data_IF_558974004189
#
_entry.id   IF_558974004189
#
_cell.length_a   1.000
_cell.length_b   1.000
_cell.length_c   1.000
_cell.angle_alpha   90.00
_cell.angle_beta   90.00
_cell.angle_gamma   90.00
#
_symmetry.space_group_name_H-M   'P 1'
#
loop_
_entity.id
_entity.type
_entity.pdbx_description
1 polymer ?
#
# COMPACT_ATOMS: atom_id res chain seq x y z
N UNK A 1 -31.26 51.83 1.07
CA UNK A 1 -29.69 52.05 0.78
C UNK A 1 -29.62 50.49 1.87
N UNK A 2 -29.35 49.26 1.35
CA UNK A 2 -29.14 48.29 1.86
C UNK A 2 -27.26 48.04 1.79
N UNK A 3 -26.53 48.38 2.23
CA UNK A 3 -25.56 47.82 2.27
C UNK A 3 -25.22 46.99 1.93
N UNK A 4 -24.64 46.05 0.75
CA UNK A 4 -24.52 44.78 0.91
C UNK A 4 -23.28 44.32 1.87
N UNK A 5 -23.21 43.55 2.81
CA UNK A 5 -21.85 43.21 3.52
C UNK A 5 -21.14 42.61 2.23
N UNK A 6 -19.56 42.38 2.05
CA UNK A 6 -19.24 41.90 1.29
C UNK A 6 -19.27 40.03 2.02
N UNK A 7 -19.26 39.26 1.83
CA UNK A 7 -19.41 38.11 2.00
C UNK A 7 -17.25 38.03 2.40
N UNK A 8 -16.57 37.59 3.60
CA UNK A 8 -15.46 37.41 4.06
C UNK A 8 -15.30 35.76 3.89
N UNK A 9 -14.45 36.03 2.58
CA UNK A 9 -13.70 34.52 1.92
C UNK A 9 -13.00 33.80 3.22
N UNK A 10 -13.53 33.16 3.43
CA UNK A 10 -12.76 31.96 4.43
C UNK A 10 -11.59 31.35 3.89
N UNK A 11 -10.45 31.35 4.75
CA UNK A 11 -9.37 30.97 3.99
C UNK A 11 -9.61 29.31 3.69
N UNK A 12 -8.85 28.59 2.62
CA UNK A 12 -9.26 27.09 2.11
C UNK A 12 -8.19 26.09 2.77
N UNK A 13 -8.95 25.62 3.50
CA UNK A 13 -7.56 24.12 4.44
C UNK A 13 -7.32 23.86 3.61
N UNK A 14 -5.94 23.00 4.65
CA UNK A 14 -4.62 22.60 3.81
C UNK A 14 -4.82 21.90 2.83
N UNK A 15 -5.75 20.82 2.75
CA UNK A 15 -6.17 20.43 1.84
C UNK A 15 -7.23 20.48 0.59
N UNK A 16 -8.04 21.34 1.04
CA UNK A 16 -8.00 22.37 -0.12
C UNK A 16 -7.24 22.75 -1.49
N UNK A 17 -5.98 23.32 -0.72
CA UNK A 17 -4.93 23.88 -1.01
C UNK A 17 -4.05 22.67 -2.30
N UNK A 18 -4.20 21.75 -1.15
CA UNK A 18 -3.11 20.40 -2.07
C UNK A 18 -3.52 19.99 -2.92
N UNK A 19 -5.28 19.82 -3.10
CA UNK A 19 -6.08 19.31 -3.94
C UNK A 19 -5.91 20.76 -5.50
N UNK A 20 -5.95 21.54 -5.19
CA UNK A 20 -5.98 22.74 -6.09
C UNK A 20 -4.50 22.73 -6.43
N UNK A 21 -3.46 22.64 -5.79
CA UNK A 21 -2.00 22.45 -6.42
C UNK A 21 -1.46 20.95 -7.33
N UNK A 22 -2.26 20.15 -6.74
CA UNK A 22 -2.38 18.80 -7.73
C UNK A 22 -2.67 18.98 -8.91
N UNK A 23 -4.11 19.83 -8.91
CA UNK A 23 -4.46 19.96 -10.08
C UNK A 23 -3.99 20.92 -11.02
N UNK A 24 -3.46 21.85 -10.60
CA UNK A 24 -2.76 22.96 -11.42
C UNK A 24 -1.44 22.03 -11.66
N UNK A 25 -0.75 21.57 -10.66
CA UNK A 25 0.60 20.76 -11.52
C UNK A 25 0.14 19.53 -12.77
N UNK A 26 -1.22 18.66 -12.20
CA UNK A 26 -1.57 17.99 -13.28
C UNK A 26 -1.74 18.65 -14.74
N UNK A 27 -2.08 19.31 -14.49
CA UNK A 27 -2.69 20.54 -15.99
C UNK A 27 -1.78 21.02 -16.53
N UNK A 28 -0.11 21.45 -15.51
CA UNK A 28 1.12 22.13 -16.33
C UNK A 28 1.71 20.71 -17.09
N UNK A 29 1.51 19.81 -16.79
CA UNK A 29 1.96 18.31 -17.12
C UNK A 29 1.17 17.53 -18.41
N UNK A 30 0.45 17.98 -18.67
CA UNK A 30 -0.77 17.64 -19.74
C UNK A 30 -1.38 16.39 -19.03
N UNK A 31 -1.31 16.05 -17.56
CA UNK A 31 -1.71 14.65 -16.74
C UNK A 31 -2.84 14.68 -16.48
N UNK A 32 -3.91 13.45 -16.80
CA UNK A 32 -5.25 13.43 -16.42
C UNK A 32 -5.51 13.58 -14.65
N UNK A 33 -6.38 13.95 -14.54
CA UNK A 33 -6.50 14.57 -12.91
C UNK A 33 -8.41 14.05 -13.07
N UNK A 34 -8.55 13.14 -11.88
CA UNK A 34 -9.78 12.68 -11.60
C UNK A 34 -10.57 13.76 -10.82
N UNK A 35 -11.68 14.08 -11.28
CA UNK A 35 -12.46 14.73 -10.57
C UNK A 35 -13.26 14.60 -9.93
N UNK A 36 -13.78 13.52 -9.83
CA UNK A 36 -14.77 12.91 -8.90
C UNK A 36 -14.85 11.99 -7.58
N UNK A 37 -13.83 11.27 -7.62
CA UNK A 37 -13.40 10.12 -6.39
C UNK A 37 -12.10 11.53 -5.54
N UNK A 38 -11.17 12.06 -6.23
CA UNK A 38 -9.81 12.50 -5.71
C UNK A 38 -10.44 13.91 -5.18
N UNK A 39 -11.35 14.22 -4.20
CA UNK A 39 -11.73 15.21 -3.12
C UNK A 39 -10.09 15.48 -1.83
N UNK A 40 -10.70 16.53 -1.98
CA UNK A 40 -10.07 17.24 -0.55
C UNK A 40 -10.20 16.16 0.88
N UNK A 41 -11.52 15.97 0.63
CA UNK A 41 -11.26 14.56 2.14
C UNK A 41 -11.02 13.35 1.21
N UNK A 42 -10.72 12.61 0.46
CA UNK A 42 -10.14 11.98 -0.10
C UNK A 42 -8.26 12.18 0.30
N UNK A 43 -8.06 13.44 -0.39
CA UNK A 43 -6.66 13.73 -0.09
C UNK A 43 -5.97 13.71 1.54
N UNK A 44 -7.16 14.05 2.54
CA UNK A 44 -6.69 14.40 3.74
C UNK A 44 -6.73 12.23 4.56
N UNK A 45 -7.08 11.25 3.77
CA UNK A 45 -7.07 10.55 4.35
C UNK A 45 -5.69 9.62 3.95
N UNK A 46 -4.86 10.46 3.01
CA UNK A 46 -3.89 9.72 2.40
C UNK A 46 -2.62 10.15 3.82
N UNK A 47 -2.81 11.21 4.71
CA UNK A 47 -1.80 11.60 5.45
C UNK A 47 -1.04 10.37 5.98
N UNK A 48 0.42 11.14 6.18
CA UNK A 48 1.02 9.60 6.74
C UNK A 48 2.29 10.46 7.66
N UNK A 49 2.76 9.89 8.85
CA UNK A 49 3.23 10.39 9.73
C UNK A 49 4.94 10.22 9.19
N UNK A 50 5.14 9.25 8.38
CA UNK A 50 6.38 8.55 8.29
C UNK A 50 6.14 8.29 6.75
N UNK A 51 7.45 8.27 5.96
CA UNK A 51 7.53 7.73 5.00
C UNK A 51 7.19 6.35 4.98
N UNK A 52 6.49 5.81 3.63
CA UNK A 52 6.45 4.23 3.75
C UNK A 52 7.29 3.69 3.45
N UNK A 53 8.19 4.46 2.28
CA UNK A 53 9.79 3.93 2.24
C UNK A 53 10.94 3.78 2.61
N UNK A 54 11.18 5.18 2.91
CA UNK A 54 12.76 5.63 3.77
C UNK A 54 12.16 5.66 5.52
N UNK A 55 10.88 5.25 5.90
CA UNK A 55 10.97 5.21 7.41
C UNK A 55 10.84 6.46 7.92
N UNK A 56 11.25 7.77 7.58
CA UNK A 56 11.97 8.67 7.82
C UNK A 56 10.28 9.49 8.18
N UNK A 57 10.36 10.41 9.02
CA UNK A 57 9.06 11.56 9.38
C UNK A 57 9.13 12.12 8.05
N UNK A 58 7.38 12.09 7.59
CA UNK A 58 7.19 13.43 6.93
C UNK A 58 6.75 14.59 7.32
N UNK A 59 7.95 15.65 6.92
CA UNK A 59 7.16 17.48 7.00
C UNK A 59 6.66 18.09 5.85
N UNK A 60 6.34 19.64 6.06
CA UNK A 60 5.92 20.15 5.07
C UNK A 60 7.49 19.65 4.17
N UNK A 61 8.25 20.31 4.33
CA UNK A 61 9.74 20.18 2.94
C UNK A 61 9.96 18.82 2.51
N UNK A 62 9.90 17.50 3.23
CA UNK A 62 10.27 16.80 2.50
C UNK A 62 8.92 15.88 2.17
N UNK A 63 7.76 16.25 1.67
CA UNK A 63 6.23 15.81 1.55
C UNK A 63 6.06 15.43 0.28
N UNK A 64 5.94 14.53 -0.59
CA UNK A 64 5.19 14.35 -1.84
C UNK A 64 4.20 13.40 -1.90
N UNK A 65 3.47 13.92 -3.20
CA UNK A 65 2.44 12.77 -3.77
C UNK A 65 3.25 12.48 -4.52
N UNK A 66 3.16 11.09 -4.64
CA UNK A 66 3.31 10.13 -5.64
C UNK A 66 2.04 9.55 -6.69
N UNK A 67 2.20 9.52 -7.38
CA UNK A 67 1.38 8.12 -8.91
C UNK A 67 2.02 7.03 -8.51
N UNK A 68 1.76 6.22 -8.26
CA UNK A 68 2.06 4.79 -7.31
C UNK A 68 2.60 4.10 -9.51
N UNK A 69 1.42 3.73 -10.12
CA UNK A 69 1.22 3.56 -10.93
C UNK A 69 1.50 5.03 -12.37
N UNK A 70 2.94 4.84 -13.05
CA UNK A 70 3.25 6.64 -13.52
C UNK A 70 2.30 6.37 -14.67
N UNK A 71 2.14 5.49 -15.13
CA UNK A 71 1.38 5.42 -16.60
C UNK A 71 -0.36 5.94 -16.35
N UNK A 72 -0.83 5.96 -15.30
CA UNK A 72 -1.86 6.09 -14.69
C UNK A 72 -2.13 7.96 -14.16
N UNK A 73 -3.53 8.74 -14.68
CA UNK A 73 -3.45 10.04 -14.07
C UNK A 73 -3.34 10.13 -12.52
N UNK A 74 -3.82 11.41 -12.14
CA UNK A 74 -3.87 11.50 -10.59
C UNK A 74 -5.29 11.43 -10.53
N UNK A 75 -5.41 9.97 -9.91
CA UNK A 75 -6.65 9.63 -9.47
C UNK A 75 -6.80 8.72 -8.17
N UNK A 76 -7.99 8.22 -8.14
CA UNK A 76 -8.19 7.66 -6.59
C UNK A 76 -7.94 6.09 -6.45
N UNK A 77 -7.31 5.82 -5.48
CA UNK A 77 -6.44 4.72 -5.55
C UNK A 77 -5.16 4.09 -6.38
N UNK A 78 -4.40 5.39 -6.85
CA UNK A 78 -3.42 5.25 -7.06
C UNK A 78 -2.80 6.33 -7.05
N UNK A 79 -2.95 6.71 -5.58
CA UNK A 79 -1.46 7.83 -4.75
C UNK A 79 -1.01 7.32 -4.01
N UNK A 80 -0.22 8.18 -3.33
CA UNK A 80 0.39 7.34 -1.92
C UNK A 80 1.30 8.69 -1.33
N UNK A 81 1.52 9.43 -0.54
CA UNK A 81 1.98 10.17 0.22
C UNK A 81 3.70 9.37 0.83
N UNK A 82 4.81 9.81 0.58
CA UNK A 82 6.00 9.45 0.52
C UNK A 82 7.18 10.60 1.04
N UNK A 83 8.36 10.49 0.89
CA UNK A 83 9.44 11.49 0.90
C UNK A 83 9.73 11.76 -0.31
N UNK A 84 10.11 13.52 -0.84
CA UNK A 84 10.60 13.76 -2.02
C UNK A 84 11.72 12.63 -2.68
N UNK A 85 12.70 12.39 -1.79
CA UNK A 85 13.80 11.69 -2.08
C UNK A 85 13.34 9.94 -2.63
N UNK A 86 12.31 9.68 -2.17
CA UNK A 86 11.36 8.13 -2.35
C UNK A 86 10.89 8.67 -4.17
N UNK A 87 10.07 9.46 -4.13
CA UNK A 87 9.65 9.86 -5.09
C UNK A 87 10.39 10.32 -6.46
N UNK A 88 11.22 11.01 -6.13
CA UNK A 88 12.34 11.37 -7.14
C UNK A 88 13.29 9.69 -7.47
N UNK A 89 13.71 8.76 -6.63
CA UNK A 89 14.37 7.74 -7.07
C UNK A 89 13.24 7.05 -7.34
N UNK A 90 12.37 6.75 -7.71
CA UNK A 90 11.33 6.07 -7.84
C UNK A 90 11.45 6.66 -9.62
N UNK A 91 10.83 7.88 -10.04
CA UNK A 91 10.51 8.43 -10.99
C UNK A 91 9.30 7.82 -11.98
N UNK A 92 9.53 7.47 -13.41
CA UNK A 92 8.44 6.82 -13.38
C UNK A 92 8.60 4.86 -14.02
N UNK A 93 9.43 4.29 -13.41
CA UNK A 93 9.88 3.12 -13.02
C UNK A 93 8.48 2.46 -12.57
N UNK A 94 7.74 0.97 -13.08
CA UNK A 94 7.01 0.29 -12.76
C UNK A 94 7.79 -1.01 -11.73
N UNK A 95 6.66 -1.65 -11.41
CA UNK A 95 7.19 -2.57 -10.08
C UNK A 95 8.60 -3.51 -10.82
N UNK A 96 8.40 -3.97 -12.04
CA UNK A 96 9.81 -4.82 -12.43
C UNK A 96 10.95 -3.97 -12.00
N UNK A 97 11.14 -2.98 -12.89
CA UNK A 97 12.33 -2.15 -13.29
C UNK A 97 12.40 -1.47 -11.42
N UNK A 98 11.39 -1.37 -10.34
CA UNK A 98 11.95 -0.71 -9.20
C UNK A 98 12.41 -2.37 -8.37
N UNK A 99 12.04 -3.81 -8.67
CA UNK A 99 12.49 -4.93 -8.06
C UNK A 99 14.00 -4.98 -8.99
N UNK A 100 14.45 -4.97 -10.07
CA UNK A 100 15.39 -4.94 -10.80
C UNK A 100 16.67 -3.90 -10.16
N UNK A 101 16.25 -2.61 -9.59
CA UNK A 101 17.03 -1.88 -8.92
C UNK A 101 17.39 -2.54 -7.53
N UNK A 102 16.58 -2.89 -6.51
CA UNK A 102 16.45 -3.48 -5.55
C UNK A 102 17.85 -4.76 -5.64
N UNK A 103 17.41 -5.59 -6.46
CA UNK A 103 18.77 -6.53 -6.85
C UNK A 103 20.05 -5.77 -7.20
N UNK A 104 20.30 -4.62 -8.06
CA UNK A 104 21.27 -4.69 -8.02
C UNK A 104 22.12 -3.50 -7.25
N UNK A 105 21.13 -3.28 -6.49
CA UNK A 105 21.64 -2.59 -4.97
C UNK A 105 21.96 -3.99 -4.52
N UNK A 106 21.58 -4.93 -4.56
CA UNK A 106 21.67 -6.38 -3.39
C UNK A 106 23.18 -6.75 -3.96
N UNK A 107 23.67 -6.85 -4.86
CA UNK A 107 24.45 -7.79 -5.74
C UNK A 107 25.62 -6.40 -5.98
N UNK A 108 25.23 -5.48 -6.15
CA UNK A 108 26.73 -4.92 -6.43
C UNK A 108 27.51 -4.17 -4.99
N UNK A 109 28.65 -3.51 -5.50
CA UNK A 109 29.53 -2.64 -4.59
C UNK A 109 29.04 -1.55 -3.88
N UNK A 110 27.61 -1.23 -4.54
CA UNK A 110 27.56 0.25 -4.37
C UNK A 110 25.81 -0.07 -3.68
N UNK A 111 25.71 0.30 -2.28
CA UNK A 111 24.94 -0.28 -1.53
C UNK A 111 23.68 1.35 -1.54
N UNK A 112 24.13 2.74 -2.11
CA UNK A 112 22.83 3.13 -2.27
C UNK A 112 22.72 3.41 -3.75
N UNK A 113 21.84 3.00 -4.40
CA UNK A 113 21.23 3.94 -5.53
C UNK A 113 20.34 4.42 -5.98
N UNK A 114 20.23 5.97 -6.50
CA UNK A 114 19.29 6.98 -6.80
C UNK A 114 19.61 7.64 -5.05
N UNK A 115 19.84 7.64 -4.30
CA UNK A 115 19.62 7.94 -3.13
C UNK A 115 18.98 7.01 -2.31
N UNK A 116 18.67 5.51 -2.76
CA UNK A 116 17.95 4.95 -1.68
C UNK A 116 18.93 3.48 -1.34
N UNK A 117 18.81 2.79 -0.66
CA UNK A 117 19.38 1.39 -0.03
C UNK A 117 18.70 0.28 -0.54
N UNK A 118 18.88 -1.09 -0.39
CA UNK A 118 18.51 -1.66 -1.03
C UNK A 118 16.88 -2.05 -0.18
N UNK A 119 16.70 -2.10 1.01
CA UNK A 119 15.31 -2.25 1.71
C UNK A 119 14.16 -1.31 1.28
N UNK A 120 15.06 0.10 0.95
CA UNK A 120 13.95 0.93 0.35
C UNK A 120 13.68 0.86 -0.83
N UNK A 121 14.69 0.21 -1.60
CA UNK A 121 14.06 -0.12 -2.83
C UNK A 121 13.06 -1.26 -2.73
N UNK A 122 13.30 -2.68 -2.54
CA UNK A 122 12.35 -3.52 -1.67
C UNK A 122 11.04 -3.26 -1.54
N UNK A 123 10.66 -1.87 -1.02
CA UNK A 123 9.69 -1.12 -0.21
C UNK A 123 9.31 -0.68 -1.58
N UNK A 124 9.70 0.09 -2.41
CA UNK A 124 9.09 0.46 -3.84
C UNK A 124 8.74 -0.49 -4.43
N UNK A 125 9.38 -1.34 -4.54
CA UNK A 125 8.79 -1.89 -5.55
C UNK A 125 7.34 -2.78 -5.45
N UNK A 126 7.75 -3.05 -4.39
CA UNK A 126 6.41 -3.80 -2.85
C UNK A 126 5.24 -2.75 -3.49
N UNK A 127 5.59 -1.50 -3.00
CA UNK A 127 4.22 -0.46 -3.27
C UNK A 127 3.99 -0.41 -4.57
N UNK A 128 4.70 -0.10 -5.60
CA UNK A 128 4.29 -0.46 -6.92
C UNK A 128 3.64 -1.66 -7.38
N UNK A 129 3.95 -2.75 -6.89
CA UNK A 129 3.50 -4.02 -7.19
C UNK A 129 1.63 -4.02 -6.92
N UNK A 130 1.04 -3.47 -6.02
CA UNK A 130 -0.26 -3.14 -5.31
C UNK A 130 -1.20 -2.96 -6.42
N UNK A 131 -0.58 -1.55 -7.73
CA UNK A 131 -1.44 -1.45 -8.63
C UNK A 131 -0.57 -1.80 -9.89
N UNK A 132 0.31 -2.91 -10.26
CA UNK A 132 0.67 -3.35 -11.60
C UNK A 132 0.05 -4.64 -11.26
N UNK A 133 -0.83 -5.07 -12.73
CA UNK A 133 -1.69 -6.38 -13.03
C UNK A 133 -0.68 -7.43 -13.07
N UNK A 134 -0.18 -8.16 -11.70
CA UNK A 134 0.06 -9.34 -11.66
C UNK A 134 -0.52 -10.50 -11.76
N UNK A 135 0.30 -11.50 -12.31
CA UNK A 135 -0.42 -12.89 -12.27
C UNK A 135 -0.82 -13.58 -10.93
N UNK A 136 -1.77 -14.29 -9.86
CA UNK A 136 -2.19 -14.55 -9.12
C UNK A 136 -0.73 -15.35 -8.16
N UNK A 137 0.34 -15.98 -8.89
CA UNK A 137 1.70 -16.70 -8.76
C UNK A 137 2.51 -15.62 -8.63
N UNK A 138 2.66 -14.75 -9.02
CA UNK A 138 3.63 -13.64 -9.18
C UNK A 138 3.25 -12.63 -7.88
N UNK A 139 2.24 -12.09 -7.60
CA UNK A 139 1.65 -11.75 -6.63
C UNK A 139 2.15 -12.26 -5.30
N UNK A 140 1.50 -13.84 -5.19
CA UNK A 140 1.67 -14.24 -3.88
C UNK A 140 3.49 -14.55 -3.76
N UNK A 141 4.44 -14.57 -4.58
CA UNK A 141 5.66 -14.84 -3.68
C UNK A 141 5.88 -12.80 -3.66
N UNK A 142 5.75 -12.53 -3.63
CA UNK A 142 5.89 -10.74 -3.37
C UNK A 142 5.68 -10.88 -1.83
N UNK A 143 6.98 -10.36 -1.34
CA UNK A 143 6.88 -10.35 0.03
C UNK A 143 6.51 -8.64 0.66
N UNK A 144 5.89 -8.63 1.85
CA UNK A 144 5.01 -7.57 2.41
C UNK A 144 5.91 -6.53 3.07
N UNK A 145 7.07 -6.25 2.75
CA UNK A 145 7.96 -5.63 3.02
C UNK A 145 7.59 -4.03 3.24
N UNK A 146 6.41 -3.30 2.28
CA UNK A 146 5.50 -2.08 3.00
C UNK A 146 4.04 -2.27 2.77
N UNK A 147 3.45 -2.32 4.03
CA UNK A 147 1.81 -2.45 4.41
C UNK A 147 1.05 -1.30 3.12
N UNK A 148 -0.04 -1.82 2.77
CA UNK A 148 0.14 -0.36 1.48
C UNK A 148 -0.63 1.10 2.15
N UNK A 149 -0.42 1.69 1.85
CA UNK A 149 -0.99 2.98 2.49
C UNK A 149 -2.29 3.31 2.38
N UNK A 150 -3.11 3.83 2.93
CA UNK A 150 -4.77 4.06 3.34
C UNK A 150 -5.15 4.58 1.49
N UNK A 151 -6.44 4.17 1.32
CA UNK A 151 -6.74 4.36 0.11
C UNK A 151 -6.15 3.67 -1.44
N UNK A 152 -4.78 3.55 -1.37
CA UNK A 152 -4.29 2.30 -2.52
C UNK A 152 -5.22 1.59 -2.27
N UNK A 153 -5.43 1.14 -3.89
CA UNK A 153 -6.07 -0.21 -4.45
C UNK A 153 -4.90 -1.02 -4.50
N UNK A 154 -5.62 -2.25 -4.20
CA UNK A 154 -4.52 -3.64 -4.52
C UNK A 154 -5.46 -4.27 -5.57
N UNK A 155 -4.85 -4.64 -6.75
CA UNK A 155 -5.26 -5.39 -8.14
C UNK A 155 -5.17 -6.96 -7.74
N UNK A 156 -4.58 -7.26 -7.09
CA UNK A 156 -4.32 -9.05 -6.55
C UNK A 156 -4.50 -8.89 -5.04
N UNK A 157 -6.20 -9.81 -5.05
CA UNK A 157 -6.88 -10.04 -3.96
C UNK A 157 -5.54 -10.78 -2.91
N UNK A 158 -4.69 -11.41 -3.72
CA UNK A 158 -3.22 -11.67 -2.65
C UNK A 158 -3.13 -11.15 -1.96
N UNK A 159 -2.52 -10.12 -2.32
CA UNK A 159 -1.73 -8.93 -1.73
C UNK A 159 -2.90 -8.24 -0.16
N UNK A 160 -4.08 -7.77 -0.70
CA UNK A 160 -4.78 -7.85 0.11
C UNK A 160 -5.05 -8.87 1.57
N UNK A 161 -5.15 -9.86 1.09
CA UNK A 161 -4.69 -11.22 2.58
C UNK A 161 -4.05 -10.80 2.93
N UNK A 162 -2.19 -10.80 2.29
CA UNK A 162 -1.16 -10.01 3.24
C UNK A 162 -1.31 -9.64 3.82
N UNK A 163 -2.09 -8.40 3.90
CA UNK A 163 -2.03 -6.91 4.24
C UNK A 163 -3.19 -7.24 5.29
N UNK A 164 -4.44 -7.78 5.15
CA UNK A 164 -5.19 -7.96 6.13
C UNK A 164 -4.80 -8.89 7.63
N UNK A 165 -3.66 -9.87 6.47
CA UNK A 165 -3.40 -10.67 8.32
C UNK A 165 -2.24 -9.58 8.98
N UNK A 166 -1.36 -9.51 7.98
CA UNK A 166 -0.34 -8.27 9.02
C UNK A 166 -0.96 -7.47 9.61
N UNK A 167 -2.30 -6.60 9.61
CA UNK A 167 -2.58 -5.52 10.32
C UNK A 167 -3.50 -6.42 11.44
N UNK A 168 -3.97 -7.93 11.40
CA UNK A 168 -4.41 -8.29 12.74
C UNK A 168 -3.44 -8.82 13.52
N UNK A 169 -1.95 -9.06 13.66
CA UNK A 169 -0.95 -9.20 13.95
C UNK A 169 -0.78 -8.05 14.86
N UNK A 170 -0.86 -6.71 14.41
CA UNK A 170 -0.71 -5.98 15.50
C UNK A 170 -1.37 -4.83 15.88
N UNK A 171 -2.48 -6.19 16.30
CA UNK A 171 -3.31 -5.40 17.18
C UNK A 171 -3.66 -6.36 18.34
N UNK A 172 -3.84 -5.95 19.14
CA UNK A 172 -4.07 -7.01 20.72
C UNK A 172 -4.82 -7.76 20.84
N UNK A 173 -4.87 -9.29 21.28
CA UNK A 173 -5.58 -10.64 21.21
C UNK A 173 -6.02 -11.32 19.29
N UNK A 174 -4.67 -10.78 18.63
CA UNK A 174 -4.15 -11.15 17.24
C UNK A 174 -5.10 -13.15 17.17
N UNK A 175 -4.39 -13.64 18.14
CA UNK A 175 -4.84 -14.98 17.96
C UNK A 175 -5.72 -15.65 17.53
N UNK A 176 -6.45 -14.89 18.65
CA UNK A 176 -8.20 -15.19 18.43
C UNK A 176 -9.02 -15.01 17.40
N UNK A 177 -8.32 -13.70 16.68
CA UNK A 177 -8.65 -12.77 15.12
C UNK A 177 -8.39 -13.83 14.55
N UNK A 178 -6.79 -14.79 14.06
CA UNK A 178 -6.69 -15.47 13.12
C UNK A 178 -6.79 -16.99 13.54
N UNK A 179 -7.56 -17.25 14.45
CA UNK A 179 -8.51 -18.29 14.36
C UNK A 179 -9.69 -18.39 13.40
N UNK A 180 -10.29 -17.20 13.91
CA UNK A 180 -11.39 -17.09 12.96
C UNK A 180 -11.43 -16.50 11.91
N UNK A 181 -10.49 -15.81 11.33
CA UNK A 181 -9.96 -16.62 9.81
C UNK A 181 -9.70 -17.43 9.08
N UNK A 182 -8.59 -18.07 10.06
CA UNK A 182 -8.35 -19.66 9.82
C UNK A 182 -9.88 -20.50 9.72
N UNK A 183 -10.85 -20.61 10.01
CA UNK A 183 -12.26 -20.85 10.53
C UNK A 183 -13.08 -20.54 8.23
N UNK A 184 -12.69 -19.55 8.07
CA UNK A 184 -13.45 -19.69 6.91
C UNK A 184 -12.43 -20.15 5.62
N UNK A 185 -11.14 -20.58 6.09
CA UNK A 185 -10.74 -21.41 4.98
C UNK A 185 -11.17 -22.81 4.71
N UNK A 186 -11.48 -23.26 3.26
CA UNK A 186 -12.45 -24.16 2.83
C UNK A 186 -11.97 -25.48 3.50
N UNK A 187 -10.44 -25.99 3.29
CA UNK A 187 -9.98 -27.16 3.25
C UNK A 187 -9.18 -27.17 4.62
N UNK A 188 -9.02 -28.25 5.13
CA UNK A 188 -7.51 -28.68 6.37
C UNK A 188 -6.89 -28.47 5.85
N UNK A 189 -6.17 -28.25 4.55
CA UNK A 189 -4.44 -28.76 3.83
C UNK A 189 -4.51 -27.18 3.96
N UNK A 190 -5.69 -26.24 3.76
CA UNK A 190 -5.19 -24.76 3.78
C UNK A 190 -5.07 -24.47 5.42
N UNK A 191 -6.14 -25.10 6.25
CA UNK A 191 -5.81 -24.40 7.80
C UNK A 191 -4.34 -24.59 7.60
N UNK A 192 -4.28 -26.02 8.03
CA UNK A 192 -3.20 -26.62 8.29
C UNK A 192 -1.67 -25.72 7.36
N UNK A 193 -1.46 -25.55 6.51
CA UNK A 193 -0.66 -24.52 5.65
C UNK A 193 -0.71 -22.87 6.46
N UNK A 194 -1.71 -22.36 6.61
CA UNK A 194 -1.83 -20.72 7.51
C UNK A 194 -1.78 -21.15 8.82
N UNK A 195 -1.51 -22.29 9.39
CA UNK A 195 -1.72 -22.72 10.29
C UNK A 195 0.22 -22.29 11.09
N UNK A 196 1.12 -23.41 10.08
CA UNK A 196 2.54 -22.86 9.87
C UNK A 196 2.70 -21.70 9.43
N UNK A 197 2.44 -21.03 8.62
CA UNK A 197 2.75 -19.71 8.53
C UNK A 197 2.35 -18.62 9.30
N UNK A 198 1.90 -18.71 10.48
CA UNK A 198 1.32 -18.39 11.43
C UNK A 198 2.58 -18.27 12.68
N UNK A 199 3.01 -19.83 12.64
CA UNK A 199 4.00 -20.33 13.59
C UNK A 199 4.89 -19.80 13.16
N UNK A 200 5.25 -19.21 11.80
CA UNK A 200 6.66 -18.65 11.21
C UNK A 200 6.74 -17.55 11.81
N UNK A 201 5.45 -16.95 12.05
CA UNK A 201 5.30 -15.41 12.23
C UNK A 201 5.12 -15.16 13.58
N UNK A 202 5.31 -16.20 13.81
CA UNK A 202 4.74 -16.15 16.26
C UNK A 202 5.96 -15.35 16.85
N UNK A 203 7.15 -16.06 16.66
CA UNK A 203 8.34 -15.12 17.37
C UNK A 203 8.57 -13.65 16.88
N UNK A 204 8.52 -12.83 16.09
CA UNK A 204 8.41 -11.53 15.52
C UNK A 204 6.86 -10.57 15.87
N UNK A 205 6.42 -11.63 15.86
CA UNK A 205 5.11 -11.01 16.53
C UNK A 205 4.51 -10.44 18.32
N UNK A 206 5.60 -11.61 18.91
CA UNK A 206 5.70 -11.56 20.03
C UNK A 206 7.40 -10.53 20.61
N UNK A 207 8.10 -10.65 19.76
CA UNK A 207 9.17 -9.57 19.90
C UNK A 207 8.36 -7.71 19.72
N UNK A 208 7.26 -7.79 18.45
CA UNK A 208 6.97 -6.72 18.45
C UNK A 208 6.06 -5.99 19.33
N UNK A 209 5.07 -7.14 20.34
CA UNK A 209 4.16 -6.40 21.18
C UNK A 209 5.13 -5.49 22.40
N UNK A 210 6.36 -5.67 22.06
CA UNK A 210 7.56 -5.31 23.58
C UNK A 210 7.28 -3.74 22.38
N UNK A 211 7.37 -3.05 21.66
CA UNK A 211 7.41 -2.30 21.36
C UNK A 211 6.45 -1.36 21.68
N UNK A 212 6.59 0.02 21.82
CA UNK A 212 5.35 0.71 22.33
C UNK A 212 4.58 1.62 21.78
N UNK A 213 5.60 2.51 20.53
CA UNK A 213 5.19 3.16 19.19
C UNK A 213 4.22 2.22 17.98
N UNK A 214 2.93 2.70 17.82
CA UNK A 214 2.37 1.84 16.86
C UNK A 214 3.21 1.69 15.38
N UNK A 215 4.09 2.69 14.94
CA UNK A 215 4.79 2.96 13.69
C UNK A 215 6.04 1.97 13.56
N UNK A 216 6.55 1.54 15.03
CA UNK A 216 7.82 0.46 14.95
C UNK A 216 6.97 -0.88 14.85
N UNK A 217 5.55 -1.44 15.81
CA UNK A 217 5.27 -2.56 15.40
C UNK A 217 5.22 -2.84 14.20
N UNK A 218 4.18 -1.81 13.36
CA UNK A 218 4.16 -1.83 11.72
C UNK A 218 5.65 -2.41 10.81
N UNK A 219 6.45 -1.55 11.23
CA UNK A 219 7.78 -1.77 10.76
C UNK A 219 7.97 -3.34 11.29
N UNK A 220 8.50 -3.82 11.98
CA UNK A 220 9.04 -4.94 12.86
C UNK A 220 7.82 -5.86 12.22
N UNK A 221 6.46 -5.86 11.87
CA UNK A 221 5.83 -7.02 11.26
C UNK A 221 5.98 -6.90 9.61
N UNK A 222 6.26 -5.72 9.02
CA UNK A 222 6.79 -5.22 7.58
C UNK A 222 8.06 -6.63 7.43
N UNK A 223 9.24 -5.80 8.14
CA UNK A 223 10.47 -6.95 8.71
C UNK A 223 10.44 -8.23 8.24
N UNK A 224 9.10 -9.15 9.94
CA UNK A 224 9.22 -10.22 9.12
C UNK A 224 8.62 -10.73 8.39
N UNK A 225 8.35 -10.55 6.94
CA UNK A 225 8.29 -10.78 5.78
C UNK A 225 9.59 -10.82 5.10
N UNK A 226 10.74 -10.72 5.40
CA UNK A 226 12.05 -10.72 4.93
C UNK A 226 12.63 -11.88 4.79
N UNK A 227 11.93 -12.62 6.00
CA UNK A 227 12.39 -13.70 6.04
C UNK A 227 12.20 -14.92 5.45
N UNK A 228 13.13 -16.06 5.53
CA UNK A 228 12.83 -17.46 3.99
C UNK A 228 12.35 -18.34 4.76
N UNK A 229 11.80 -18.38 5.71
CA UNK A 229 11.04 -19.07 6.42
C UNK A 229 9.54 -18.86 6.06
N UNK A 230 9.03 -16.92 6.57
CA UNK A 230 7.82 -16.85 6.58
C UNK A 230 7.47 -17.04 5.60
N UNK A 231 8.34 -16.41 3.87
CA UNK A 231 8.36 -16.30 2.69
C UNK A 231 7.67 -17.62 1.92
N UNK A 232 8.34 -18.62 2.91
CA UNK A 232 8.47 -20.53 2.17
C UNK A 232 6.92 -20.77 2.15
N UNK A 233 6.77 -20.53 3.60
CA UNK A 233 5.40 -20.72 4.37
C UNK A 233 4.19 -20.29 4.01
N UNK A 234 3.91 -18.98 3.57
CA UNK A 234 3.59 -18.20 2.88
C UNK A 234 3.32 -18.23 1.60
N UNK A 235 4.27 -18.39 0.66
CA UNK A 235 3.70 -19.03 -0.57
C UNK A 235 3.39 -20.31 -0.89
N UNK A 236 3.51 -21.22 0.30
CA UNK A 236 2.95 -22.47 0.04
C UNK A 236 1.52 -22.29 0.19
N UNK A 237 1.03 -21.87 0.96
CA UNK A 237 -0.06 -21.67 1.78
C UNK A 237 -0.94 -20.48 0.18
N UNK A 238 -0.53 -19.42 0.11
CA UNK A 238 -1.09 -18.60 -0.57
C UNK A 238 -1.67 -19.37 -2.14
N UNK A 239 -0.56 -19.87 -2.52
CA UNK A 239 -0.73 -20.34 -4.23
C UNK A 239 -1.40 -21.75 -3.94
N UNK A 240 -1.89 -22.32 -2.99
CA UNK A 240 -2.63 -23.16 -2.82
C UNK A 240 -4.85 -22.25 -3.41
N UNK A 241 -4.43 -21.07 -3.10
CA UNK A 241 -5.83 -20.40 -2.88
C UNK A 241 -5.62 -19.75 -4.64
N UNK A 242 -6.85 -20.25 -5.55
CA UNK A 242 -7.04 -18.98 -6.59
C UNK A 242 -7.30 -17.93 -6.01
N UNK A 243 -7.27 -16.65 -7.30
CA UNK A 243 -7.41 -15.51 -7.31
C UNK A 243 -8.84 -15.00 -6.31
N UNK A 244 -9.79 -15.41 -6.97
CA UNK A 244 -11.66 -15.63 -6.95
C UNK A 244 -11.32 -16.03 -5.34
N UNK A 245 -11.02 -17.23 -4.40
CA UNK A 245 -10.95 -17.48 -3.33
C UNK A 245 -10.34 -16.86 -2.52
N UNK A 246 -8.94 -15.91 -2.87
CA UNK A 246 -8.24 -15.01 -1.94
C UNK A 246 -9.00 -13.91 -1.80
N UNK A 247 -9.97 -13.32 -2.95
CA UNK A 247 -10.66 -12.08 -2.72
C UNK A 247 -11.94 -12.16 -1.63
N UNK A 248 -12.89 -13.68 -2.28
CA UNK A 248 -13.70 -13.73 -1.22
C UNK A 248 -13.31 -13.83 0.25
N UNK A 249 -12.63 -14.51 0.70
CA UNK A 249 -11.59 -14.63 1.94
C UNK A 249 -11.61 -13.05 2.63
N UNK A 250 -11.05 -12.32 1.79
CA UNK A 250 -10.70 -11.30 2.21
C UNK A 250 -12.25 -10.62 2.47
N UNK A 251 -13.30 -10.43 1.51
CA UNK A 251 -14.59 -10.16 1.81
C UNK A 251 -15.41 -10.66 2.64
N UNK A 252 -15.69 -11.70 3.23
CA UNK A 252 -15.98 -12.65 4.15
C UNK A 252 -15.09 -12.24 5.61
N UNK A 253 -13.59 -12.20 5.59
CA UNK A 253 -13.09 -11.27 7.22
C UNK A 253 -13.81 -9.79 6.77
N UNK A 254 -13.49 -9.11 6.21
CA UNK A 254 -14.27 -7.76 6.31
C UNK A 254 -15.61 -7.89 6.86
N UNK A 255 -16.77 -8.64 6.25
CA UNK A 255 -17.64 -9.04 6.93
C UNK A 255 -17.90 -9.42 7.99
N UNK A 256 -17.04 -10.12 8.79
CA UNK A 256 -17.00 -10.52 9.98
C UNK A 256 -16.55 -9.78 10.69
N UNK A 257 -15.92 -8.61 10.67
CA UNK A 257 -15.08 -7.60 11.19
C UNK A 257 -13.94 -7.76 11.53
N UNK A 258 -13.19 -9.03 10.58
CA UNK A 258 -12.09 -9.50 11.01
C UNK A 258 -10.77 -8.28 9.65
N UNK A 259 -10.98 -7.42 10.08
CA UNK A 259 -10.24 -6.10 9.43
C UNK A 259 -9.91 -4.91 10.47
N UNK A 260 -8.76 -4.17 11.16
CA UNK A 260 -8.94 -3.32 11.61
C UNK A 260 -9.22 -2.30 10.83
N UNK A 261 -9.13 -2.21 9.11
CA UNK A 261 -9.10 -0.98 8.76
C UNK A 261 -10.52 -1.52 7.50
N UNK A 262 -11.61 -0.47 7.01
CA UNK A 262 -12.43 -0.48 6.36
C UNK A 262 -11.52 -1.30 5.14
N UNK A 263 -12.43 -2.16 3.89
CA UNK A 263 -12.04 -2.76 3.34
C UNK A 263 -13.50 -2.46 2.11
N UNK A 264 -12.96 -1.73 0.72
CA UNK A 264 -14.27 -1.44 -0.55
C UNK A 264 -13.22 -2.17 -1.58
N UNK A 265 -14.36 -3.13 -1.51
CA UNK A 265 -14.74 -3.64 -3.08
C UNK A 265 -14.55 -2.33 -4.53
N UNK A 266 -13.77 -2.74 -5.20
CA UNK A 266 -14.54 -1.66 -6.81
C UNK A 266 -14.02 -2.33 -7.81
N UNK A 267 -15.71 -2.93 -8.70
CA UNK A 267 -15.90 -3.45 -9.91
C UNK A 267 -14.95 -3.24 -11.01
N UNK A 268 -14.40 -1.76 -11.19
CA UNK A 268 -13.30 -1.38 -12.44
C UNK A 268 -12.30 -0.75 -10.83
N UNK A 269 -11.47 -1.75 -10.95
CA UNK A 269 -10.35 -0.98 -10.44
C UNK A 269 -9.16 0.20 -10.42
N UNK A 270 -9.35 0.35 -11.92
CA UNK A 270 -8.52 1.45 -12.38
C UNK A 270 -9.89 2.63 -12.98
N UNK A 271 -10.97 2.62 -12.86
CA UNK A 271 -12.30 3.85 -13.03
C UNK A 271 -10.96 4.92 -12.34
N UNK A 272 -11.59 5.99 -13.29
CA UNK A 272 -10.83 7.03 -13.38
C UNK A 272 -9.40 7.40 -13.68
N UNK A 273 -8.18 6.25 -13.71
CA UNK A 273 -7.18 6.09 -14.05
C UNK A 273 -6.22 6.92 -15.14
N UNK A 274 -7.40 6.68 -16.76
CA UNK A 274 -7.07 7.60 -17.95
C UNK A 274 -5.79 6.89 -18.62
N UNK A 275 -6.05 4.96 -18.36
CA UNK A 275 -4.50 4.50 -18.61
C UNK A 275 -4.35 3.89 -20.58
N UNK A 276 -5.47 4.79 -21.02
CA UNK A 276 -5.62 4.49 -22.50
C UNK A 276 -4.96 5.79 -23.37
N UNK A 277 -4.77 6.53 -22.59
CA UNK A 277 -3.98 7.71 -22.95
C UNK A 277 -2.32 7.72 -21.92
N UNK A 278 -2.27 6.69 -21.36
CA UNK A 278 -1.04 6.72 -20.41
C UNK A 278 -1.17 7.33 -19.40
N UNK A 279 -2.38 8.51 -18.97
CA UNK A 279 -2.22 9.02 -17.46
C UNK A 279 -2.22 10.30 -18.14
N UNK A 280 -2.29 11.00 -19.61
CA UNK A 280 -2.80 12.02 -20.22
C UNK A 280 -3.95 12.49 -19.94
N UNK A 281 -4.01 13.89 -20.49
CA UNK A 281 -5.57 14.29 -20.76
C UNK A 281 -6.15 13.74 -22.13
N UNK A 282 -6.77 13.64 -22.37
CA UNK A 282 -7.25 13.50 -24.14
C UNK A 282 -7.29 14.74 -24.86
#
# INVERSE_FOLDING_TARGET
MAARGRAVRSAATPQVQLWLALRTHAWARGRSFEDIQLTPHHLAQLETSHCPITRETIGNDNRSIDRVRDDAGYAAGNLAVMSRRANQAKGSRGHEALAGMAASCAAGPIHRIGGLKEDEWQRLAVLASFVTPLSHEQAAQIPLHVLPPNRLRLFNPIQALQALVTRQLATPGWSARLSRLEALLPTDALRTDFNRFLLALAPRVLAANELQEPQQIRWALEDAWALPLVQKRWARFALQLAQAQAEALVERAAAKKLSPVHVQRHDDATDGWALATGGYAA
#
